data_IF_422364639566
#
_entry.id   IF_422364639566
#
_cell.length_a   1.000
_cell.length_b   1.000
_cell.length_c   1.000
_cell.angle_alpha   90.00
_cell.angle_beta   90.00
_cell.angle_gamma   90.00
#
_symmetry.space_group_name_H-M   'P 1'
#
loop_
_entity.id
_entity.type
_entity.pdbx_description
1 polymer ?
#
# COMPACT_ATOMS: atom_id res chain seq x y z
N UNK A 1 0.04 30.51 -7.54
CA UNK A 1 1.09 29.55 -7.40
C UNK A 1 -0.12 27.93 -8.63
N UNK A 2 0.43 27.41 -9.19
CA UNK A 2 -0.23 26.63 -9.57
C UNK A 2 -0.73 25.22 -8.71
N UNK A 3 -2.29 24.85 -8.64
CA UNK A 3 -2.86 24.17 -7.67
C UNK A 3 -2.01 22.33 -7.71
N UNK A 4 -1.28 21.94 -6.67
CA UNK A 4 -0.95 20.90 -6.98
C UNK A 4 -2.22 20.25 -6.55
N UNK A 5 -1.22 18.82 -7.67
CA UNK A 5 -1.85 17.46 -8.17
C UNK A 5 -2.40 16.71 -6.36
N UNK A 6 -3.06 15.83 -6.70
CA UNK A 6 -4.01 15.38 -5.67
C UNK A 6 -3.08 13.78 -5.79
N UNK A 7 -2.75 13.77 -4.77
CA UNK A 7 -2.66 11.86 -4.66
C UNK A 7 -3.62 11.09 -3.53
N UNK A 8 -4.14 10.23 -4.24
CA UNK A 8 -4.74 9.47 -3.31
C UNK A 8 -4.02 7.55 -3.00
N UNK A 9 -3.79 7.60 -1.89
CA UNK A 9 -3.40 6.06 -1.81
C UNK A 9 -3.53 5.47 -0.03
N UNK A 10 -3.51 4.30 -0.32
CA UNK A 10 -4.02 3.22 1.20
C UNK A 10 -3.73 1.73 0.99
N UNK A 11 -3.46 1.20 2.23
CA UNK A 11 -2.93 0.10 2.32
C UNK A 11 -4.10 -0.72 3.51
N UNK A 12 -3.88 -1.92 3.00
CA UNK A 12 -5.44 -2.27 4.03
C UNK A 12 -4.52 -3.03 5.51
N UNK A 13 -5.24 -2.89 6.50
CA UNK A 13 -4.84 -3.29 7.40
C UNK A 13 -4.79 -4.76 8.44
N UNK A 14 -4.33 -5.72 7.18
CA UNK A 14 -4.67 -7.04 7.28
C UNK A 14 -3.42 -7.76 7.32
N UNK A 15 -2.57 -6.98 8.83
CA UNK A 15 -1.02 -7.22 9.45
C UNK A 15 -0.25 -6.52 9.07
N UNK A 16 1.15 -6.75 10.17
CA UNK A 16 2.10 -6.02 9.89
C UNK A 16 2.66 -5.46 8.48
N UNK A 17 3.60 -4.17 8.29
CA UNK A 17 4.03 -3.65 7.11
C UNK A 17 5.40 -4.19 6.88
N UNK A 18 5.12 -5.03 5.66
CA UNK A 18 6.24 -5.78 5.17
C UNK A 18 7.46 -4.75 4.75
N UNK A 19 9.04 -5.13 4.85
CA UNK A 19 9.97 -4.41 3.81
C UNK A 19 9.56 -4.34 2.76
N UNK A 20 8.70 -5.08 2.16
CA UNK A 20 8.44 -4.35 0.47
C UNK A 20 7.18 -3.62 0.40
N UNK A 21 6.82 -3.84 1.51
CA UNK A 21 5.68 -2.43 1.43
C UNK A 21 6.05 -1.26 1.55
N UNK A 22 7.25 -1.11 2.54
CA UNK A 22 7.87 0.06 2.94
C UNK A 22 8.73 0.25 1.76
N UNK A 23 9.76 -0.57 0.90
CA UNK A 23 10.42 -0.18 -0.15
C UNK A 23 9.77 0.15 -1.83
N UNK A 24 8.69 -0.69 -1.35
CA UNK A 24 8.37 -0.75 -2.96
C UNK A 24 6.92 0.44 -2.63
N UNK A 25 6.35 1.23 -1.71
CA UNK A 25 5.42 1.85 -1.60
C UNK A 25 5.60 3.01 -0.74
N UNK A 26 5.48 2.70 0.58
CA UNK A 26 5.79 4.22 1.58
C UNK A 26 7.25 5.10 1.14
N UNK A 27 8.18 4.41 0.94
CA UNK A 27 9.57 4.94 0.52
C UNK A 27 9.41 6.19 -0.28
N UNK A 28 8.13 6.06 -1.31
CA UNK A 28 8.29 6.78 -2.59
C UNK A 28 7.09 7.58 -2.32
N UNK A 29 5.94 7.06 -1.12
CA UNK A 29 4.83 8.54 -0.54
C UNK A 29 5.69 9.49 0.14
N UNK A 30 6.64 9.04 0.92
CA UNK A 30 7.62 10.28 1.84
C UNK A 30 8.24 11.13 0.80
N UNK A 31 8.65 10.32 -0.56
CA UNK A 31 9.37 11.39 -1.31
C UNK A 31 7.92 12.69 -2.30
N UNK A 32 6.78 11.82 -2.46
CA UNK A 32 5.95 12.72 -3.07
C UNK A 32 5.80 13.61 -2.19
N UNK A 33 5.16 13.66 -0.50
CA UNK A 33 4.42 14.25 0.01
C UNK A 33 4.61 15.48 -0.28
N UNK A 34 5.99 16.56 -0.65
CA UNK A 34 6.27 17.98 -0.84
C UNK A 34 5.87 18.46 -1.70
N UNK A 35 5.89 17.58 -3.00
CA UNK A 35 5.58 17.93 -4.65
C UNK A 35 3.90 17.88 -4.37
N UNK A 36 3.41 17.18 -3.91
CA UNK A 36 2.01 16.70 -4.14
C UNK A 36 0.97 16.99 -2.85
N UNK A 37 -0.28 17.55 -3.23
CA UNK A 37 -1.29 17.09 -1.89
C UNK A 37 -1.90 15.61 -1.65
N UNK A 38 -1.32 14.92 -0.43
CA UNK A 38 -0.98 13.42 -0.57
C UNK A 38 -2.36 13.10 0.38
N UNK A 39 -3.51 12.22 0.09
CA UNK A 39 -4.66 11.51 0.74
C UNK A 39 -3.41 10.38 1.18
N UNK A 40 -3.75 9.57 2.37
CA UNK A 40 -3.24 8.65 3.00
C UNK A 40 -4.38 7.93 3.38
N UNK A 41 -4.82 6.93 3.74
CA UNK A 41 -5.80 6.39 3.74
C UNK A 41 -5.81 4.87 4.21
N UNK A 42 -6.01 4.45 5.77
CA UNK A 42 -5.69 3.27 6.17
C UNK A 42 -7.12 2.51 5.82
N UNK A 43 -7.12 1.56 4.92
CA UNK A 43 -8.27 1.17 4.14
C UNK A 43 -9.14 0.01 4.73
N UNK A 44 -9.49 0.26 5.80
CA UNK A 44 -10.24 -1.03 6.86
C UNK A 44 -11.42 -2.11 6.54
N UNK A 45 -12.28 -0.53 5.94
CA UNK A 45 -13.49 -0.94 4.89
C UNK A 45 -12.93 -2.36 3.56
N UNK A 46 -11.58 -2.20 3.31
CA UNK A 46 -11.37 -3.21 2.22
C UNK A 46 -10.71 -4.30 2.99
N UNK A 47 -10.55 -4.31 4.69
CA UNK A 47 -9.90 -5.77 4.96
C UNK A 47 -10.89 -6.54 4.97
N UNK A 48 -12.44 -5.95 5.81
CA UNK A 48 -13.41 -7.08 5.98
C UNK A 48 -14.16 -7.61 4.82
N UNK A 49 -13.93 -7.90 3.53
CA UNK A 49 -13.77 -8.47 2.46
C UNK A 49 -13.67 -10.11 2.65
N UNK A 50 -12.35 -9.94 3.42
CA UNK A 50 -12.22 -11.37 4.56
C UNK A 50 -12.77 -10.77 5.54
N UNK A 51 -13.01 -11.93 6.35
CA UNK A 51 -13.43 -12.15 8.25
C UNK A 51 -12.01 -11.70 8.87
N UNK A 52 -12.39 -11.10 10.22
CA UNK A 52 -11.50 -10.52 10.76
C UNK A 52 -11.96 -10.45 12.32
N UNK A 53 -10.45 -10.88 13.15
CA UNK A 53 -10.70 -10.64 14.11
C UNK A 53 -11.09 -9.25 14.52
N UNK A 54 -12.33 -9.54 15.25
CA UNK A 54 -12.56 -7.58 15.69
C UNK A 54 -11.37 -6.52 16.36
N UNK A 55 -10.87 -7.60 17.57
CA UNK A 55 -9.87 -6.69 17.75
C UNK A 55 -8.14 -6.71 17.32
N UNK A 56 -7.98 -7.30 16.56
CA UNK A 56 -6.47 -7.37 15.80
C UNK A 56 -7.12 -6.09 14.76
N UNK A 57 -8.26 -5.93 14.09
CA UNK A 57 -8.56 -5.13 12.60
C UNK A 57 -8.22 -3.85 13.48
N UNK A 58 -9.32 -3.37 14.96
CA UNK A 58 -8.58 -2.33 15.57
C UNK A 58 -7.22 -2.04 15.95
N UNK A 59 -6.52 -3.29 16.44
CA UNK A 59 -5.25 -2.86 16.57
C UNK A 59 -4.32 -2.62 15.38
N UNK A 60 -4.27 -3.25 13.99
CA UNK A 60 -3.77 -3.13 13.49
C UNK A 60 -3.86 -1.90 12.40
N UNK A 61 -5.11 -1.19 12.61
CA UNK A 61 -5.33 -0.07 11.82
C UNK A 61 -4.59 1.17 12.61
N UNK A 62 -4.65 1.02 13.92
CA UNK A 62 -3.81 1.82 14.83
C UNK A 62 -2.02 1.90 14.51
N UNK A 63 -1.64 0.40 14.61
CA UNK A 63 -0.10 0.16 14.09
C UNK A 63 -0.17 0.79 12.67
N UNK A 64 -0.55 0.41 11.83
CA UNK A 64 -0.30 1.19 10.82
C UNK A 64 -0.31 2.31 10.32
N UNK A 65 -1.22 3.12 10.91
CA UNK A 65 -0.71 4.75 11.16
C UNK A 65 0.55 4.64 11.58
N UNK A 66 0.39 4.38 12.56
CA UNK A 66 1.92 4.65 13.59
C UNK A 66 3.30 4.31 12.65
N UNK A 67 3.21 3.34 12.10
CA UNK A 67 4.01 3.15 11.02
C UNK A 67 3.93 3.52 9.77
N UNK A 68 2.92 4.44 9.19
CA UNK A 68 3.00 5.51 8.27
C UNK A 68 3.95 6.59 8.60
N UNK A 69 3.65 7.29 10.04
CA UNK A 69 4.52 8.14 10.49
C UNK A 69 5.97 7.83 10.91
N UNK A 70 6.35 7.06 11.47
CA UNK A 70 7.48 6.53 11.65
C UNK A 70 8.12 6.27 10.68
N UNK A 71 7.66 5.97 9.40
CA UNK A 71 8.03 6.09 8.09
C UNK A 71 8.54 7.09 7.39
N UNK A 72 7.47 7.79 8.13
CA UNK A 72 8.71 9.35 7.53
C UNK A 72 7.45 10.48 7.10
N UNK A 73 6.27 9.89 6.75
CA UNK A 73 5.04 10.64 6.50
C UNK A 73 4.14 11.82 7.76
N UNK A 74 4.60 12.72 7.54
CA UNK A 74 4.23 14.29 8.38
C UNK A 74 2.46 13.97 7.82
N UNK A 75 1.98 14.22 9.38
CA UNK A 75 0.41 14.12 9.40
C UNK A 75 0.22 15.79 9.21
N UNK A 76 0.97 16.60 9.48
CA UNK A 76 1.16 18.09 9.12
C UNK A 76 0.91 18.87 7.63
N UNK A 77 1.36 17.97 6.72
CA UNK A 77 1.43 18.14 5.62
C UNK A 77 0.61 17.01 5.07
N UNK A 78 -0.53 15.91 5.33
CA UNK A 78 -0.65 15.30 4.45
C UNK A 78 -2.08 14.66 5.20
N UNK A 79 -3.18 14.25 4.35
CA UNK A 79 -4.39 14.03 5.45
C UNK A 79 -4.25 12.47 5.39
N UNK A 80 -4.34 11.73 6.64
CA UNK A 80 -3.82 10.56 7.31
C UNK A 80 -4.93 10.16 7.60
N UNK A 81 -5.77 9.11 7.60
CA UNK A 81 -7.39 8.64 7.81
C UNK A 81 -7.61 7.28 8.23
N UNK A 82 -8.61 6.88 8.60
CA UNK A 82 -8.75 5.66 8.95
C UNK A 82 -10.36 5.38 7.83
N UNK A 83 -10.53 4.96 7.13
CA UNK A 83 -11.25 5.00 5.20
C UNK A 83 -12.90 4.52 7.14
N UNK A 84 -13.13 3.93 7.36
CA UNK A 84 -14.26 3.78 8.24
C UNK A 84 -15.01 5.25 9.14
N UNK A 85 -14.10 6.05 9.55
CA UNK A 85 -14.30 7.12 9.78
C UNK A 85 -14.58 8.28 9.19
N UNK A 86 -14.85 7.88 7.30
CA UNK A 86 -15.11 9.19 6.43
C UNK A 86 -16.55 7.82 5.74
N UNK A 87 -17.66 8.45 6.08
CA UNK A 87 -18.84 7.53 5.87
C UNK A 87 -19.14 7.46 4.05
N UNK A 88 -18.70 8.57 3.87
CA UNK A 88 -19.10 9.36 2.39
C UNK A 88 -18.60 7.80 1.20
N UNK A 89 -17.48 7.53 1.49
CA UNK A 89 -16.98 6.56 1.02
C UNK A 89 -17.69 5.67 0.75
N UNK A 90 -18.67 5.01 1.67
CA UNK A 90 -19.66 3.78 1.49
C UNK A 90 -20.65 4.19 0.66
N UNK A 91 -20.90 5.77 1.22
CA UNK A 91 -22.18 6.27 0.18
C UNK A 91 -22.05 6.40 -1.63
N UNK A 92 -20.66 7.37 -1.49
CA UNK A 92 -20.38 7.15 -3.07
C UNK A 92 -20.33 6.00 -3.68
N UNK A 93 -19.86 5.23 -2.92
CA UNK A 93 -19.65 3.47 -3.39
C UNK A 93 -21.07 2.68 -3.75
N UNK A 94 -22.00 3.11 -3.07
CA UNK A 94 -23.31 2.63 -3.54
C UNK A 94 -23.80 3.53 -4.96
N UNK A 95 -23.63 4.94 -4.62
CA UNK A 95 -24.11 5.89 -5.77
C UNK A 95 -23.17 4.64 -7.56
N UNK A 96 -22.17 4.69 -7.02
CA UNK A 96 -21.13 4.05 -8.23
C UNK A 96 -21.28 3.06 -8.68
N UNK A 97 -21.95 1.99 -8.04
CA UNK A 97 -21.94 0.35 -7.84
C UNK A 97 -23.50 0.66 -9.14
N UNK A 98 -24.29 1.42 -8.94
CA UNK A 98 -25.40 2.04 -9.65
C UNK A 98 -25.19 2.07 -11.26
N UNK A 99 -23.68 2.68 -11.38
CA UNK A 99 -23.27 3.13 -12.73
C UNK A 99 -22.33 2.17 -13.38
N UNK A 100 -21.71 0.83 -12.22
CA UNK A 100 -20.93 -0.26 -12.63
C UNK A 100 -21.10 -1.37 -13.23
N UNK A 101 -21.09 -1.90 -14.38
CA UNK A 101 -21.42 -3.33 -15.24
C UNK A 101 -21.13 -4.33 -14.45
N UNK A 102 -21.77 -5.28 -13.77
CA UNK A 102 -21.58 -6.68 -13.64
C UNK A 102 -20.43 -7.39 -14.72
N UNK A 103 -20.37 -7.36 -15.58
CA UNK A 103 -19.49 -8.01 -16.49
C UNK A 103 -17.73 -7.03 -16.26
N UNK A 104 -17.97 -6.11 -15.85
CA UNK A 104 -16.41 -5.82 -15.57
C UNK A 104 -16.03 -5.71 -14.44
N UNK A 105 -16.93 -6.47 -13.39
CA UNK A 105 -16.61 -6.72 -11.98
C UNK A 105 -16.24 -8.55 -12.16
N UNK A 106 -17.30 -9.03 -12.94
CA UNK A 106 -16.63 -10.60 -13.09
C UNK A 106 -15.47 -10.98 -13.89
N UNK A 107 -14.81 -9.72 -14.49
CA UNK A 107 -13.59 -10.11 -15.44
C UNK A 107 -12.46 -9.30 -14.79
N UNK A 108 -12.64 -9.02 -13.71
CA UNK A 108 -11.54 -8.44 -12.52
C UNK A 108 -10.82 -9.77 -12.57
N UNK A 109 -9.14 -9.41 -12.27
CA UNK A 109 -8.11 -10.59 -12.29
C UNK A 109 -8.06 -11.28 -10.78
N UNK A 110 -8.08 -9.74 -10.06
CA UNK A 110 -7.91 -10.22 -8.82
C UNK A 110 -9.21 -10.88 -7.84
N UNK A 111 -10.30 -10.28 -8.88
CA UNK A 111 -11.83 -11.00 -7.75
C UNK A 111 -11.12 -12.83 -8.68
N UNK A 112 -11.09 -12.99 -9.15
CA UNK A 112 -10.96 -14.75 -10.03
C UNK A 112 -10.00 -15.55 -9.23
N UNK A 113 -8.78 -14.36 -9.11
CA UNK A 113 -8.09 -15.08 -8.25
C UNK A 113 -7.89 -15.47 -6.57
N UNK A 114 -9.16 -14.41 -5.86
CA UNK A 114 -9.60 -14.26 -4.66
C UNK A 114 -10.76 -15.52 -4.34
N UNK A 115 -11.33 -15.60 -5.83
CA UNK A 115 -12.34 -16.23 -5.16
C UNK A 115 -12.27 -17.57 -5.44
N UNK A 116 -10.80 -17.95 -5.94
CA UNK A 116 -10.50 -19.49 -6.02
C UNK A 116 -9.92 -19.71 -4.81
N UNK A 117 -8.88 -18.67 -3.87
CA UNK A 117 -8.43 -18.41 -2.97
C UNK A 117 -9.44 -18.98 -1.63
N UNK A 118 -10.80 -18.34 -1.81
CA UNK A 118 -11.79 -18.25 -1.15
C UNK A 118 -12.72 -18.88 -1.80
N UNK A 119 -13.36 -20.20 -1.98
CA UNK A 119 -13.77 -20.93 -2.56
C UNK A 119 -15.47 -20.97 -1.85
N UNK A 120 -15.45 -21.53 -0.78
CA UNK A 120 -16.32 -21.61 0.07
C UNK A 120 -17.35 -20.25 0.64
N UNK A 121 -16.65 -19.23 0.80
CA UNK A 121 -17.14 -17.95 1.45
C UNK A 121 -16.92 -16.62 0.07
N UNK A 122 -17.37 -17.18 -0.74
CA UNK A 122 -17.50 -15.76 -2.13
C UNK A 122 -18.60 -14.55 -1.88
N UNK A 123 -18.01 -13.66 -0.97
CA UNK A 123 -19.22 -12.78 -0.67
C UNK A 123 -19.56 -11.50 -1.41
N UNK A 124 -21.04 -10.88 -1.28
CA UNK A 124 -20.82 -9.69 -2.21
C UNK A 124 -19.94 -8.64 -2.17
N UNK A 125 -19.45 -8.32 -0.77
CA UNK A 125 -18.15 -7.42 -0.56
C UNK A 125 -16.89 -7.74 -1.46
N UNK A 126 -16.31 -9.20 -1.69
CA UNK A 126 -15.29 -9.32 -2.73
C UNK A 126 -15.65 -9.41 -3.87
N UNK A 127 -16.61 -9.35 -4.50
CA UNK A 127 -16.92 -9.06 -5.98
C UNK A 127 -17.18 -7.19 -6.02
N UNK A 128 -17.36 -6.81 -4.71
CA UNK A 128 -18.05 -5.75 -5.09
C UNK A 128 -17.25 -4.07 -4.81
N UNK A 129 -15.75 -4.64 -4.16
CA UNK A 129 -14.62 -3.61 -3.28
C UNK A 129 -14.33 -3.09 -4.85
N UNK A 130 -14.08 -3.71 -5.77
CA UNK A 130 -13.22 -2.43 -6.76
C UNK A 130 -14.40 -1.14 -6.83
N UNK A 131 -15.52 -1.00 -6.76
CA UNK A 131 -16.79 -0.04 -6.53
C UNK A 131 -16.02 1.05 -5.28
N UNK A 132 -16.03 0.26 -3.99
CA UNK A 132 -15.54 1.13 -2.69
C UNK A 132 -14.39 1.57 -3.66
N UNK A 133 -13.14 1.13 -3.68
CA UNK A 133 -12.05 1.82 -4.40
C UNK A 133 -12.48 2.65 -5.35
N UNK A 134 -12.95 2.53 -6.43
CA UNK A 134 -13.50 3.66 -7.22
C UNK A 134 -13.70 4.91 -6.75
N UNK A 135 -14.66 4.37 -5.57
CA UNK A 135 -15.24 5.65 -4.53
C UNK A 135 -14.19 6.18 -3.96
N UNK A 136 -13.48 5.61 -2.98
CA UNK A 136 -12.33 6.02 -2.23
C UNK A 136 -11.42 6.97 -3.55
N UNK A 137 -10.90 6.85 -4.53
CA UNK A 137 -10.32 8.21 -5.46
C UNK A 137 -11.16 8.77 -5.90
N UNK A 138 -12.18 8.66 -6.57
CA UNK A 138 -13.27 10.11 -6.93
C UNK A 138 -13.29 10.46 -6.24
N UNK A 139 -13.76 10.09 -4.89
CA UNK A 139 -14.58 11.22 -3.89
C UNK A 139 -13.51 12.13 -3.56
N UNK A 140 -12.47 12.16 -3.65
CA UNK A 140 -11.10 13.14 -3.27
C UNK A 140 -11.06 14.03 -4.91
N UNK A 141 -11.61 13.90 -6.09
CA UNK A 141 -10.72 14.73 -7.03
C UNK A 141 -9.74 14.13 -7.25
N UNK A 142 -8.86 13.29 -7.29
CA UNK A 142 -7.70 12.49 -7.50
C UNK A 142 -6.94 12.94 -8.67
N UNK A 143 -5.97 12.91 -8.62
CA UNK A 143 -5.14 13.30 -9.99
C UNK A 143 -4.42 12.07 -10.43
N UNK A 144 -4.04 11.53 -9.41
CA UNK A 144 -2.74 10.63 -9.73
C UNK A 144 -2.99 9.44 -8.70
N UNK A 145 -2.96 8.27 -9.01
CA UNK A 145 -3.09 6.89 -7.53
C UNK A 145 -1.29 6.21 -7.97
N UNK A 146 -0.63 6.43 -6.88
CA UNK A 146 0.36 5.30 -6.67
C UNK A 146 0.03 3.70 -6.29
N UNK A 147 0.09 3.08 -7.69
CA UNK A 147 0.20 1.46 -7.72
C UNK A 147 1.25 0.50 -8.11
N UNK A 148 0.91 -0.24 -7.69
CA UNK A 148 1.94 -1.61 -8.57
C UNK A 148 0.92 -1.96 -9.81
N UNK A 149 1.87 -3.07 -10.34
CA UNK A 149 1.06 -3.09 -11.87
C UNK A 149 -0.02 -3.74 -11.61
N UNK A 150 -0.28 -4.81 -10.73
CA UNK A 150 -1.14 -6.01 -10.05
C UNK A 150 -2.56 -4.72 -9.81
N UNK A 151 -2.59 -3.88 -9.47
CA UNK A 151 -3.22 -2.60 -9.33
C UNK A 151 -4.12 -1.83 -10.24
N UNK A 152 -3.16 -1.62 -11.63
CA UNK A 152 -3.27 -1.06 -12.85
C UNK A 152 -4.56 -0.90 -13.40
N UNK A 153 -5.21 -2.22 -13.05
CA UNK A 153 -6.73 -2.72 -13.66
C UNK A 153 -7.87 -1.95 -12.74
N UNK A 154 -7.34 -2.08 -11.28
CA UNK A 154 -8.68 -1.04 -10.85
C UNK A 154 -8.33 0.04 -10.64
N UNK A 155 -7.25 0.51 -10.99
CA UNK A 155 -7.39 2.26 -11.62
C UNK A 155 -8.28 2.31 -12.91
N UNK A 156 -8.35 1.49 -13.99
CA UNK A 156 -8.63 1.60 -15.06
C UNK A 156 -10.30 1.24 -15.01
N UNK A 157 -10.78 0.60 -14.29
CA UNK A 157 -11.82 0.46 -13.59
C UNK A 157 -12.55 1.56 -13.12
N UNK A 158 -11.78 2.09 -12.25
CA UNK A 158 -12.30 3.36 -11.63
C UNK A 158 -12.54 4.60 -12.57
N UNK A 159 -11.68 4.51 -13.91
CA UNK A 159 -11.55 5.39 -14.84
C UNK A 159 -12.47 5.78 -15.60
N UNK A 160 -13.13 4.23 -15.87
CA UNK A 160 -14.47 3.74 -16.84
C UNK A 160 -15.40 4.14 -15.74
N UNK A 161 -15.59 3.84 -14.63
CA UNK A 161 -16.82 4.19 -14.00
C UNK A 161 -17.07 5.35 -13.48
N UNK A 162 -16.08 6.69 -13.67
CA UNK A 162 -16.06 7.79 -13.76
C UNK A 162 -16.29 8.53 -14.64
N UNK A 163 -15.75 7.89 -15.90
CA UNK A 163 -16.20 8.27 -17.72
C UNK A 163 -17.50 8.31 -17.71
N UNK A 164 -18.37 6.92 -17.42
CA UNK A 164 -19.28 6.54 -17.66
C UNK A 164 -20.52 7.25 -16.76
N UNK A 165 -20.24 7.66 -15.58
CA UNK A 165 -21.13 8.79 -14.77
C UNK A 165 -20.92 10.08 -15.58
N UNK A 166 -19.58 10.39 -15.44
CA UNK A 166 -19.50 11.58 -16.57
C UNK A 166 -19.77 12.09 -17.84
N UNK A 167 -20.18 11.00 -18.55
CA UNK A 167 -21.17 10.89 -19.72
C UNK A 167 -22.57 11.32 -19.18
N UNK A 168 -23.01 10.61 -17.93
CA UNK A 168 -24.48 11.05 -18.06
C UNK A 168 -24.59 12.87 -16.87
N UNK A 169 -23.65 12.68 -15.74
CA UNK A 169 -23.59 14.00 -15.37
C UNK A 169 -22.04 14.66 -15.63
N UNK A 170 -21.99 15.58 -16.41
CA UNK A 170 -20.28 16.10 -17.20
C UNK A 170 -19.99 16.75 -16.05
N UNK A 171 -18.74 16.99 -15.72
CA UNK A 171 -17.80 17.60 -15.10
C UNK A 171 -18.20 17.58 -13.37
N UNK A 172 -18.25 16.03 -13.40
CA UNK A 172 -18.53 15.68 -11.50
C UNK A 172 -17.51 15.19 -11.58
N UNK A 173 -16.40 13.69 -11.74
CA UNK A 173 -14.98 13.68 -11.48
C UNK A 173 -14.14 14.09 -12.48
N UNK A 174 -12.95 14.18 -11.85
CA UNK A 174 -11.49 14.07 -12.21
C UNK A 174 -11.53 12.31 -12.55
N UNK A 175 -10.28 12.05 -13.60
CA UNK A 175 -10.65 10.89 -14.05
C UNK A 175 -8.69 10.76 -13.53
N UNK A 176 -8.64 9.88 -12.53
CA UNK A 176 -7.50 9.78 -12.15
C UNK A 176 -6.55 8.83 -13.09
N UNK A 177 -5.11 9.21 -12.95
CA UNK A 177 -4.23 7.94 -13.45
C UNK A 177 -3.16 7.20 -12.54
N UNK A 178 -3.03 6.35 -13.14
CA UNK A 178 -2.23 5.31 -12.37
C UNK A 178 -0.53 6.14 -12.71
N UNK A 179 -0.52 6.15 -11.56
CA UNK A 179 1.39 6.58 -11.11
C UNK A 179 2.02 5.00 -10.49
N UNK A 180 2.92 5.04 -12.08
CA UNK A 180 3.75 3.75 -11.38
C UNK A 180 5.21 4.38 -10.77
N UNK A 181 5.20 4.17 -9.63
CA UNK A 181 6.92 5.02 -9.37
C UNK A 181 8.20 4.37 -10.21
N UNK A 182 9.11 5.27 -10.74
CA UNK A 182 10.31 4.92 -11.05
C UNK A 182 11.35 4.17 -10.40
N UNK A 183 11.18 4.74 -8.80
CA UNK A 183 12.42 4.35 -7.79
C UNK A 183 10.97 3.48 -7.24
N UNK A 184 11.35 2.20 -6.64
CA UNK A 184 10.66 0.85 -5.95
C UNK A 184 11.23 0.05 -6.40
N UNK A 185 12.11 -0.53 -5.05
CA UNK A 185 12.50 -2.01 -5.39
C UNK A 185 11.40 -2.86 -4.93
N UNK A 186 11.28 -3.62 -6.44
CA UNK A 186 10.15 -4.95 -6.21
C UNK A 186 11.09 -5.70 -5.59
N UNK A 187 10.72 -6.22 -4.05
CA UNK A 187 11.12 -6.69 -3.02
C UNK A 187 10.43 -8.22 -3.35
N UNK A 188 11.42 -9.60 -3.67
CA UNK A 188 11.00 -11.06 -3.31
C UNK A 188 11.00 -11.79 -2.09
N UNK A 189 10.12 -12.37 -2.05
CA UNK A 189 10.28 -13.23 -0.64
C UNK A 189 11.90 -14.00 -0.50
N UNK A 190 12.40 -13.84 0.64
CA UNK A 190 13.39 -14.68 0.80
C UNK A 190 13.50 -16.53 0.84
N UNK A 191 12.23 -16.79 0.87
CA UNK A 191 11.98 -18.35 1.00
C UNK A 191 11.91 -18.54 -0.31
N UNK A 192 11.31 -18.20 -1.69
CA UNK A 192 11.13 -18.46 -2.77
C UNK A 192 11.05 -16.29 -3.73
N UNK A 193 12.37 -16.56 -4.34
CA UNK A 193 12.44 -15.37 -5.04
C UNK A 193 12.26 -15.26 -6.16
N UNK A 194 11.10 -15.82 -6.55
CA UNK A 194 10.42 -15.83 -7.79
C UNK A 194 9.13 -15.23 -7.48
N UNK A 195 8.39 -14.97 -5.85
CA UNK A 195 7.02 -14.58 -5.54
C UNK A 195 7.83 -13.60 -5.60
N UNK A 196 6.91 -12.39 -4.89
CA UNK A 196 6.81 -10.90 -4.84
C UNK A 196 6.46 -11.16 -2.95
N UNK A 197 7.44 -10.57 -2.25
CA UNK A 197 7.42 -10.67 -0.38
C UNK A 197 6.28 -10.48 -0.22
N UNK A 198 5.47 -11.28 0.55
CA UNK A 198 3.98 -11.05 0.75
C UNK A 198 3.94 -11.69 2.33
N UNK A 199 2.88 -10.99 3.07
CA UNK A 199 2.61 -11.09 4.56
C UNK A 199 2.30 -12.50 4.69
N UNK A 200 1.51 -13.25 3.45
CA UNK A 200 0.84 -14.90 3.69
C UNK A 200 2.07 -15.70 4.05
N UNK A 201 3.65 -15.25 3.50
CA UNK A 201 4.46 -16.09 3.72
C UNK A 201 5.68 -15.82 4.61
N UNK A 202 5.35 -15.74 6.24
CA UNK A 202 6.07 -15.61 7.28
C UNK A 202 7.56 -15.42 7.39
N UNK A 203 7.71 -16.87 6.92
CA UNK A 203 8.92 -17.18 7.16
C UNK A 203 10.30 -16.33 5.36
N UNK A 204 9.52 -15.97 4.34
CA UNK A 204 9.92 -15.17 3.80
C UNK A 204 9.78 -13.93 3.10
N UNK A 205 8.64 -13.45 4.74
CA UNK A 205 8.79 -12.08 4.92
C UNK A 205 9.17 -12.02 6.07
N UNK A 206 10.07 -10.32 5.39
CA UNK A 206 10.34 -9.75 6.86
C UNK A 206 9.77 -8.43 7.28
N UNK A 207 8.94 -8.02 8.72
CA UNK A 207 7.74 -7.49 8.92
C UNK A 207 8.74 -6.05 9.76
N UNK A 208 7.97 -4.76 9.32
CA UNK A 208 8.98 -3.89 10.11
C UNK A 208 9.22 -3.30 11.33
N UNK A 209 8.06 -4.52 12.10
CA UNK A 209 8.27 -4.85 13.76
C UNK A 209 9.05 -5.91 14.48
N UNK A 210 9.56 -6.65 12.79
CA UNK A 210 10.39 -8.27 13.61
C UNK A 210 11.74 -7.40 14.15
N UNK A 211 11.82 -8.28 15.26
CA UNK A 211 13.03 -8.13 15.83
C UNK A 211 14.38 -8.56 15.31
N UNK A 212 15.71 -7.80 15.53
CA UNK A 212 16.60 -8.13 15.01
C UNK A 212 16.88 -8.93 15.09
N UNK A 213 16.79 -10.24 16.14
CA UNK A 213 17.45 -11.74 15.76
C UNK A 213 16.66 -12.17 14.62
N UNK A 214 15.31 -12.07 14.27
CA UNK A 214 14.07 -13.05 13.45
C UNK A 214 14.85 -12.29 12.34
N UNK A 215 15.18 -10.86 12.24
CA UNK A 215 15.60 -10.18 10.48
C UNK A 215 16.96 -11.29 10.61
N UNK A 216 17.79 -11.60 11.10
CA UNK A 216 19.16 -12.00 11.21
C UNK A 216 19.13 -13.48 10.28
N UNK A 217 18.08 -14.47 11.32
CA UNK A 217 17.51 -15.45 11.11
C UNK A 217 16.63 -15.51 9.92
N UNK A 218 15.98 -15.25 9.13
CA UNK A 218 15.36 -14.82 7.81
C UNK A 218 16.35 -14.49 7.39
N UNK A 219 17.14 -13.80 7.25
CA UNK A 219 18.53 -13.50 5.97
C UNK A 219 19.40 -14.56 5.54
N UNK A 220 19.82 -15.16 7.08
CA UNK A 220 20.81 -16.17 6.67
C UNK A 220 20.37 -17.28 6.13
N UNK A 221 19.12 -17.50 6.53
CA UNK A 221 17.48 -18.69 5.53
C UNK A 221 17.37 -18.14 4.43
N UNK A 222 17.93 -16.98 4.14
CA UNK A 222 16.92 -16.68 2.69
C UNK A 222 17.76 -18.11 1.31
N UNK A 223 16.93 -18.21 0.89
CA UNK A 223 17.32 -19.25 -1.13
C UNK A 223 18.25 -17.97 -1.85
N UNK A 224 19.12 -19.35 -1.90
CA UNK A 224 20.40 -19.23 -2.80
C UNK A 224 20.72 -19.86 -3.58
N UNK A 225 21.08 -19.34 -4.67
CA UNK A 225 22.01 -20.62 -5.60
C UNK A 225 23.08 -21.45 -5.39
N UNK A 226 23.64 -22.15 -5.83
CA UNK A 226 24.54 -23.61 -5.57
C UNK A 226 26.48 -22.38 -5.73
N UNK A 227 26.34 -21.11 -5.99
CA UNK A 227 27.38 -20.84 -6.45
C UNK A 227 28.04 -19.81 -5.10
N UNK A 228 29.21 -19.11 -5.37
CA UNK A 228 29.44 -18.33 -4.17
C UNK A 228 29.72 -17.11 -4.19
N UNK A 229 29.72 -16.76 -5.44
CA UNK A 229 29.86 -15.36 -6.13
C UNK A 229 28.91 -14.43 -6.23
N UNK A 230 28.93 -13.09 -5.32
CA UNK A 230 27.99 -12.06 -5.33
C UNK A 230 27.51 -11.49 -6.11
N UNK A 231 26.90 -12.08 -7.45
CA UNK A 231 26.64 -11.23 -8.73
C UNK A 231 25.28 -10.40 -9.12
N UNK A 232 24.78 -9.79 -9.83
CA UNK A 232 23.41 -9.76 -10.01
C UNK A 232 22.53 -10.19 -11.58
N UNK A 233 21.99 -11.55 -11.05
CA UNK A 233 21.41 -12.05 -12.11
C UNK A 233 20.27 -12.75 -12.39
N UNK A 234 19.21 -12.17 -12.76
CA UNK A 234 17.91 -12.63 -12.51
C UNK A 234 17.43 -13.31 -12.85
N UNK A 235 17.86 -13.75 -13.92
CA UNK A 235 17.60 -15.25 -14.72
C UNK A 235 18.24 -16.24 -13.82
N UNK A 236 19.22 -16.32 -13.65
CA UNK A 236 20.51 -17.64 -12.65
C UNK A 236 20.90 -17.39 -11.64
N UNK A 237 20.39 -16.01 -10.68
CA UNK A 237 20.23 -15.57 -9.64
C UNK A 237 19.45 -15.18 -9.07
N UNK A 238 18.11 -15.48 -9.13
CA UNK A 238 16.92 -14.62 -8.36
C UNK A 238 17.02 -14.14 -6.89
N UNK A 239 17.70 -15.44 -6.08
CA UNK A 239 17.72 -14.88 -4.49
C UNK A 239 19.12 -14.01 -4.25
N UNK A 240 20.30 -14.36 -4.72
CA UNK A 240 21.20 -13.49 -4.87
C UNK A 240 20.58 -11.68 -5.37
N UNK A 241 20.03 -11.92 -6.55
CA UNK A 241 19.80 -10.52 -7.15
C UNK A 241 18.58 -9.81 -6.24
N UNK A 242 17.86 -10.61 -5.84
CA UNK A 242 16.80 -10.30 -5.11
C UNK A 242 17.76 -9.41 -3.29
N UNK A 243 18.63 -10.00 -2.43
CA UNK A 243 19.34 -9.68 -1.71
C UNK A 243 20.50 -8.27 -2.00
N UNK A 244 21.28 -8.73 -3.37
CA UNK A 244 21.70 -7.27 -3.45
C UNK A 244 20.52 -6.14 -3.77
N UNK A 245 19.29 -6.19 -4.30
CA UNK A 245 18.28 -5.46 -4.11
C UNK A 245 17.87 -4.89 -2.96
N UNK A 246 18.20 -5.62 -2.11
CA UNK A 246 17.29 -4.72 -0.47
C UNK A 246 18.51 -4.57 0.21
N UNK A 247 19.64 -4.85 0.07
CA UNK A 247 20.88 -4.20 0.61
C UNK A 247 21.07 -2.28 -0.28
N UNK A 248 21.30 -2.87 -1.79
CA UNK A 248 21.27 -1.61 -1.72
C UNK A 248 20.35 -0.37 -1.59
N UNK A 249 19.03 -1.02 -1.11
CA UNK A 249 17.71 -0.22 -0.88
C UNK A 249 18.43 0.32 0.36
N UNK A 250 18.62 -0.22 1.31
CA UNK A 250 18.87 -0.57 2.32
C UNK A 250 19.86 0.81 2.97
N UNK A 251 21.00 0.62 2.14
CA UNK A 251 22.47 1.27 2.18
C UNK A 251 22.42 2.23 1.17
N UNK A 252 21.85 2.83 0.55
CA UNK A 252 21.63 3.82 -0.63
C UNK A 252 23.02 3.51 -2.16
N UNK A 253 23.56 2.38 -1.40
CA UNK A 253 24.29 1.69 -2.84
C UNK A 253 24.33 1.40 -4.08
N UNK A 254 24.69 1.49 -5.15
CA UNK A 254 24.64 0.96 -6.33
C UNK A 254 24.94 -0.80 -6.51
N UNK A 255 23.95 -1.18 -7.31
CA UNK A 255 24.36 -2.76 -7.61
C UNK A 255 26.19 -3.29 -7.53
N UNK A 256 26.88 -2.23 -8.71
CA UNK A 256 28.11 -2.50 -8.88
C UNK A 256 29.17 -2.00 -7.48
N UNK A 257 28.59 -1.14 -7.13
CA UNK A 257 29.33 -0.89 -5.77
C UNK A 257 28.97 -2.23 -4.67
N UNK A 258 27.77 -2.61 -4.17
CA UNK A 258 27.52 -3.96 -3.76
C UNK A 258 28.14 -5.38 -4.07
N UNK A 259 28.40 -5.43 -5.46
CA UNK A 259 28.97 -6.91 -6.13
C UNK A 259 30.80 -6.06 -6.00
N UNK A 260 31.18 -5.37 -5.76
CA UNK A 260 32.70 -4.90 -5.36
C UNK A 260 33.02 -4.94 -4.03
N UNK A 261 32.22 -4.73 -3.18
CA UNK A 261 32.50 -4.94 -1.84
C UNK A 261 32.54 -6.60 -1.11
N UNK A 262 31.84 -7.33 -2.31
CA UNK A 262 31.41 -8.97 -1.74
C UNK A 262 31.76 -9.53 -2.82
N UNK A 263 32.68 -8.77 -3.48
CA UNK A 263 33.48 -9.63 -4.82
C UNK A 263 33.70 -11.25 -4.26
N UNK A 264 34.77 -10.98 -3.22
CA UNK A 264 35.96 -12.38 -2.80
C UNK A 264 34.98 -13.24 -1.73
N UNK A 265 33.96 -12.53 -1.10
CA UNK A 265 33.59 -12.64 0.22
C UNK A 265 32.42 -14.22 0.58
N UNK A 266 31.86 -14.31 -0.97
CA UNK A 266 30.92 -15.54 -0.67
C UNK A 266 29.08 -15.29 0.30
N UNK A 267 28.63 -16.36 0.23
CA UNK A 267 27.12 -15.45 0.78
C UNK A 267 26.92 -15.62 2.40
N UNK A 268 28.40 -16.69 2.89
CA UNK A 268 28.57 -16.50 3.94
C UNK A 268 28.73 -15.32 4.89
N UNK A 269 29.19 -14.78 3.94
CA UNK A 269 29.84 -12.91 4.82
C UNK A 269 28.33 -12.04 4.17
N UNK A 270 27.92 -12.48 2.98
CA UNK A 270 27.02 -11.48 2.49
C UNK A 270 25.56 -11.48 3.24
N UNK A 271 24.98 -12.39 3.24
CA UNK A 271 23.82 -12.92 3.70
C UNK A 271 23.42 -12.37 5.22
N UNK A 272 24.39 -12.39 6.31
CA UNK A 272 24.45 -11.46 7.29
C UNK A 272 24.74 -10.19 7.18
N UNK A 273 25.54 -9.31 6.36
CA UNK A 273 25.82 -7.95 5.65
C UNK A 273 24.22 -7.24 5.49
N UNK A 274 23.64 -8.50 4.51
CA UNK A 274 21.95 -7.65 4.19
C UNK A 274 21.49 -7.79 5.33
N UNK A 275 21.59 -8.22 6.39
CA UNK A 275 20.32 -8.48 7.19
C UNK A 275 20.71 -7.65 8.32
N UNK A 276 21.89 -7.48 8.49
CA UNK A 276 22.38 -5.86 9.20
C UNK A 276 21.89 -4.86 8.77
N UNK A 277 22.28 -4.71 7.75
CA UNK A 277 21.78 -3.13 6.69
C UNK A 277 20.53 -3.21 6.61
N UNK A 278 19.17 -3.94 7.17
CA UNK A 278 17.80 -4.36 7.08
C UNK A 278 17.38 -4.11 8.39
N UNK A 279 18.56 -4.80 9.89
CA UNK A 279 17.85 -3.70 10.97
C UNK A 279 18.49 -2.94 11.14
N UNK A 280 19.36 -1.89 10.76
CA UNK A 280 19.85 -0.59 10.47
C UNK A 280 18.38 -0.33 10.06
N UNK A 281 18.35 -0.18 8.91
CA UNK A 281 16.99 0.47 8.35
C UNK A 281 15.65 0.81 9.28
N UNK A 282 15.07 -0.78 9.68
CA UNK A 282 13.84 -0.89 10.42
C UNK A 282 13.86 -0.46 11.64
N UNK A 283 15.11 -0.16 12.66
CA UNK A 283 15.22 -0.40 13.85
C UNK A 283 14.25 1.20 14.21
N UNK A 284 14.89 2.60 13.72
CA UNK A 284 14.29 3.51 13.93
C UNK A 284 12.50 3.41 13.60
N UNK A 285 12.48 2.95 12.77
CA UNK A 285 10.72 2.91 12.39
C UNK A 285 10.33 1.94 12.94
N UNK A 286 10.69 0.89 13.58
CA UNK A 286 10.34 0.54 14.86
C UNK A 286 10.21 1.14 16.14
N UNK A 287 10.82 1.32 16.74
CA UNK A 287 11.02 2.48 17.66
C UNK A 287 10.41 3.27 18.02
N UNK A 288 10.55 4.47 16.90
CA UNK A 288 9.45 5.39 16.70
C UNK A 288 7.93 4.62 16.34
N UNK A 289 7.76 3.88 15.87
CA UNK A 289 6.29 2.93 16.49
C UNK A 289 5.74 2.81 17.62
N UNK A 290 6.47 2.27 18.53
CA UNK A 290 6.54 1.62 19.78
C UNK A 290 6.29 2.98 20.21
N UNK A 291 6.92 3.56 20.44
CA UNK A 291 6.81 5.05 21.07
C UNK A 291 5.27 5.64 20.65
N UNK A 292 5.21 5.52 19.30
CA UNK A 292 3.48 6.27 18.86
C UNK A 292 1.98 5.54 19.41
N UNK A 293 2.82 4.02 19.32
CA UNK A 293 1.45 3.21 19.92
C UNK A 293 1.35 3.70 21.84
N UNK A 294 2.46 3.74 22.06
CA UNK A 294 2.46 4.20 23.71
C UNK A 294 1.57 5.44 23.93
N UNK A 295 2.01 6.63 23.03
CA UNK A 295 1.07 7.62 22.79
C UNK A 295 -0.53 7.47 22.33
N UNK A 296 -1.51 7.14 22.38
CA UNK A 296 -2.70 6.54 22.12
C UNK A 296 -3.48 8.22 21.68
N UNK A 297 -3.23 9.35 22.41
CA UNK A 297 -4.16 10.40 22.55
C UNK A 297 -3.53 11.25 21.30
N UNK A 298 -1.99 10.96 20.78
CA UNK A 298 -1.74 11.90 19.64
C UNK A 298 -1.86 10.60 18.44
N UNK A 299 -1.53 9.71 18.54
CA UNK A 299 -2.71 8.79 17.23
C UNK A 299 -3.82 9.15 17.24
N UNK A 300 -4.53 9.47 18.67
CA UNK A 300 -5.92 9.35 17.94
C UNK A 300 -6.53 11.00 17.66
N UNK A 301 -5.68 11.96 17.96
CA UNK A 301 -5.55 13.40 17.57
C UNK A 301 -5.93 13.58 16.05
N UNK A 302 -4.56 12.45 15.17
CA UNK A 302 -4.15 12.69 14.21
C UNK A 302 -5.16 11.92 12.85
N UNK A 303 -5.91 10.75 13.47
CA UNK A 303 -6.74 9.91 12.91
C UNK A 303 -8.02 10.81 13.00
N UNK A 304 -8.44 11.27 14.11
CA UNK A 304 -10.10 11.77 13.87
C UNK A 304 -9.65 13.97 13.21
N UNK A 305 -8.05 14.30 12.98
CA UNK A 305 -8.38 15.34 12.44
C UNK A 305 -8.14 14.57 10.82
N UNK A 306 -7.54 14.04 10.58
CA UNK A 306 -7.40 13.20 9.51
C UNK A 306 -8.76 13.33 8.55
N UNK A 307 -9.67 12.73 9.27
CA UNK A 307 -10.77 12.18 8.96
C UNK A 307 -11.85 13.64 8.63
N UNK A 308 -11.97 14.77 9.58
CA UNK A 308 -12.53 15.79 9.27
C UNK A 308 -11.90 16.46 8.36
N UNK A 309 -10.82 16.30 8.01
CA UNK A 309 -10.46 17.69 6.75
C UNK A 309 -10.35 16.26 5.47
N UNK A 310 -10.75 14.99 5.36
CA UNK A 310 -10.90 13.98 4.18
C UNK A 310 -12.56 14.07 4.29
N UNK A 311 -13.01 13.90 5.44
CA UNK A 311 -14.90 14.44 5.16
C UNK A 311 -15.12 15.85 4.65
N UNK A 312 -14.05 16.44 4.80
CA UNK A 312 -14.51 18.20 3.79
C UNK A 312 -14.78 18.10 2.51
N UNK A 313 -13.41 17.58 2.12
CA UNK A 313 -13.10 17.26 0.94
C UNK A 313 -14.35 16.51 0.08
N UNK A 314 -14.61 15.12 0.49
CA UNK A 314 -15.32 13.95 0.72
C UNK A 314 -16.83 14.49 0.35
N UNK A 315 -17.08 15.49 1.42
CA UNK A 315 -18.40 16.10 1.30
C UNK A 315 -18.70 17.01 0.14
N UNK A 316 -17.95 17.80 0.16
CA UNK A 316 -17.71 18.72 -1.70
C UNK A 316 -18.16 18.12 -2.79
N UNK A 317 -17.32 16.75 -3.07
CA UNK A 317 -18.25 15.64 -4.48
C UNK A 317 -19.40 14.69 -4.22
N UNK A 318 -19.64 14.50 -2.78
CA UNK A 318 -20.62 13.31 -2.56
C UNK A 318 -21.97 14.62 -2.94
N UNK A 319 -22.05 15.83 -2.54
CA UNK A 319 -23.19 16.76 -2.60
C UNK A 319 -23.72 17.15 -4.05
N UNK A 320 -21.97 17.14 -4.63
CA UNK A 320 -22.42 17.43 -6.06
C UNK A 320 -23.42 15.71 -6.88
N UNK A 321 -22.42 15.07 -6.78
CA UNK A 321 -22.91 13.83 -7.03
C UNK A 321 -25.09 13.45 -6.62
N UNK A 322 -24.96 13.78 -5.13
CA UNK A 322 -26.35 13.69 -4.94
C UNK A 322 -27.14 14.65 -5.70
N UNK A 323 -27.04 15.92 -5.89
CA UNK A 323 -27.70 16.95 -6.93
C UNK A 323 -27.69 16.19 -7.96
N UNK A 324 -26.83 16.07 -8.37
CA UNK A 324 -26.64 15.29 -10.07
C UNK A 324 -27.77 14.31 -10.17
N UNK A 325 -27.69 13.08 -9.38
CA UNK A 325 -28.26 12.04 -9.53
C UNK A 325 -29.91 12.31 -9.06
N UNK A 326 -30.20 13.83 -8.50
CA UNK A 326 -31.39 13.84 -7.76
C UNK A 326 -31.96 13.93 -6.71
N UNK A 327 -31.34 13.48 -5.70
CA UNK A 327 -31.27 12.95 -4.62
C UNK A 327 -31.79 14.42 -3.50
N UNK A 328 -32.71 14.12 -2.88
CA UNK A 328 -33.42 15.22 -2.00
C UNK A 328 -32.32 15.60 -1.14
N UNK A 329 -31.86 17.49 -0.88
CA UNK A 329 -30.90 17.69 -0.16
C UNK A 329 -31.20 17.39 1.50
N UNK A 330 -30.27 17.25 2.19
CA UNK A 330 -30.34 16.83 3.98
C UNK A 330 -30.27 18.14 4.34
#
# INVERSE_FOLDING_TARGET
>A
MAEKKRIFSGIQPSGDLTLGSYMGAIKNWVALQDEYECVYCIVDMHAITVRQVPADLRRRSLEQLAQYIACGLDPQKNIMFIQSHVPQHAELSWVLGCYTQFGELSRMTQFKMKSQQHADNITAGLFTYPVLMAADILLYQTDLVPVGEDQRQHVELCRDIGARFNNSFPDTFKLPEAFIPKMGARIMSLGNPENKMSKSDPDGCVFLMDKPEDIMRKFKRAVTDCETAVRFDKDNKPGISNLLTIYCAATGKTIEQAEAEFADQGYGVFKPAVGEAVVELVRPIREKTEQMLGDKAYLESIYKEGAERASYLANKTLRKVYKKVGFVAR
#
